data_IF_272765647801
#
_entry.id   IF_272765647801
#
_cell.length_a   1.000
_cell.length_b   1.000
_cell.length_c   1.000
_cell.angle_alpha   90.00
_cell.angle_beta   90.00
_cell.angle_gamma   90.00
#
_symmetry.space_group_name_H-M   'P 1'
#
loop_
_entity.id
_entity.type
_entity.pdbx_description
1 polymer ?
#
# COMPACT_ATOMS: atom_id res chain seq x y z
N UNK A 1 -16.47 17.78 -19.07
CA UNK A 1 -15.56 17.43 -17.96
C UNK A 1 -15.14 16.33 -18.10
N UNK A 2 -13.79 15.99 -17.37
CA UNK A 2 -13.28 14.67 -16.80
C UNK A 2 -14.16 14.15 -15.78
N UNK A 3 -14.48 12.75 -16.21
CA UNK A 3 -15.24 11.76 -15.63
C UNK A 3 -15.28 11.19 -13.99
N UNK A 4 -13.69 11.92 -13.93
CA UNK A 4 -13.10 11.40 -12.44
C UNK A 4 -13.95 12.78 -11.94
N UNK A 5 -13.77 13.72 -12.50
CA UNK A 5 -13.84 15.09 -11.32
C UNK A 5 -15.25 15.46 -11.26
N UNK A 6 -16.53 14.74 -11.95
CA UNK A 6 -17.82 14.43 -11.71
C UNK A 6 -18.36 13.02 -11.15
N UNK A 7 -17.40 12.41 -10.90
CA UNK A 7 -17.46 11.61 -9.73
C UNK A 7 -17.14 12.28 -8.46
N UNK A 8 -15.99 12.47 -8.14
CA UNK A 8 -15.59 13.32 -7.22
C UNK A 8 -16.51 14.21 -6.58
N UNK A 9 -17.28 15.20 -7.53
CA UNK A 9 -18.26 16.09 -7.28
C UNK A 9 -19.77 15.32 -6.27
N UNK A 10 -20.07 14.59 -7.35
CA UNK A 10 -21.31 13.92 -7.00
C UNK A 10 -20.98 13.26 -5.71
N UNK A 11 -19.47 12.40 -5.20
CA UNK A 11 -19.15 11.85 -3.68
C UNK A 11 -19.31 12.45 -2.94
N UNK A 12 -18.75 14.15 -3.11
CA UNK A 12 -18.64 15.03 -2.45
C UNK A 12 -19.92 15.80 -1.74
N UNK A 13 -20.92 15.62 -2.98
CA UNK A 13 -22.36 15.89 -2.56
C UNK A 13 -23.16 14.98 -1.68
N UNK A 14 -23.06 13.90 -2.10
CA UNK A 14 -23.62 12.61 -1.33
C UNK A 14 -23.16 12.48 0.15
N UNK A 15 -21.55 12.66 0.43
CA UNK A 15 -20.88 12.94 1.91
C UNK A 15 -21.70 14.18 2.42
N UNK A 16 -22.46 14.88 1.98
CA UNK A 16 -23.42 16.03 2.47
C UNK A 16 -22.61 17.66 2.54
N UNK A 17 -21.81 17.58 1.43
CA UNK A 17 -20.77 18.83 1.08
C UNK A 17 -22.16 20.15 0.55
N UNK A 18 -21.94 21.03 1.36
CA UNK A 18 -23.78 22.32 0.93
C UNK A 18 -22.38 22.84 -0.39
N UNK A 19 -21.59 23.09 -0.69
CA UNK A 19 -20.91 23.57 -1.53
C UNK A 19 -19.28 23.14 -1.92
N UNK A 20 -19.23 23.09 -2.97
CA UNK A 20 -18.01 22.34 -4.00
C UNK A 20 -16.88 24.21 -4.37
N UNK A 21 -15.81 23.96 -4.23
CA UNK A 21 -14.59 24.51 -3.97
C UNK A 21 -13.82 24.26 -5.10
N UNK A 22 -13.21 25.16 -5.80
CA UNK A 22 -12.42 25.38 -6.32
C UNK A 22 -10.61 25.77 -6.45
N UNK A 23 -9.86 25.12 -6.73
CA UNK A 23 -8.26 26.02 -6.34
C UNK A 23 -7.65 26.14 -8.43
N UNK A 24 -7.37 27.77 -8.15
CA UNK A 24 -6.83 27.98 -9.60
C UNK A 24 -5.31 28.37 -9.73
N UNK A 25 -4.09 28.05 -10.17
CA UNK A 25 -3.26 28.75 -9.80
C UNK A 25 -3.58 30.25 -10.60
N UNK A 26 -3.71 31.24 -9.94
CA UNK A 26 -3.90 32.23 -10.93
C UNK A 26 -5.54 32.59 -10.94
N UNK A 27 -5.84 33.30 -12.50
CA UNK A 27 -7.10 33.43 -12.79
C UNK A 27 -8.01 32.43 -13.07
N UNK A 28 -8.90 32.07 -12.61
CA UNK A 28 -9.90 30.93 -12.96
C UNK A 28 -10.51 31.21 -14.56
N UNK A 29 -10.49 30.24 -15.19
CA UNK A 29 -10.84 29.46 -16.06
C UNK A 29 -9.73 29.74 -17.05
N UNK A 30 -8.36 30.58 -16.54
CA UNK A 30 -7.31 31.03 -18.05
C UNK A 30 -6.42 30.02 -17.54
N UNK A 31 -6.04 29.41 -15.91
CA UNK A 31 -4.81 28.90 -15.35
C UNK A 31 -5.13 27.91 -15.27
N UNK A 32 -4.36 26.69 -14.50
CA UNK A 32 -4.71 25.37 -14.12
C UNK A 32 -5.75 25.90 -12.85
N UNK A 33 -6.94 24.65 -13.17
CA UNK A 33 -7.94 24.72 -12.53
C UNK A 33 -7.42 23.44 -11.64
N UNK A 34 -8.11 23.01 -10.71
CA UNK A 34 -9.20 21.87 -9.64
C UNK A 34 -9.80 21.77 -8.80
N UNK A 35 -10.85 20.51 -8.48
CA UNK A 35 -11.62 20.90 -7.86
C UNK A 35 -10.97 20.19 -6.72
N UNK A 36 -10.92 20.92 -5.24
CA UNK A 36 -9.88 20.87 -4.11
C UNK A 36 -10.64 21.45 -3.28
N UNK A 37 -11.09 21.04 -1.66
CA UNK A 37 -11.27 21.98 -0.74
C UNK A 37 -10.28 22.61 0.12
N UNK A 38 -9.19 22.19 -0.42
CA UNK A 38 -7.99 22.69 0.11
C UNK A 38 -7.82 22.58 1.80
N UNK A 39 -7.37 23.60 2.61
CA UNK A 39 -6.32 24.60 2.33
C UNK A 39 -5.36 24.40 1.19
N UNK A 40 -4.73 25.66 0.69
CA UNK A 40 -3.74 25.80 -0.24
C UNK A 40 -3.08 26.52 0.36
N UNK A 41 -1.60 26.68 -0.31
CA UNK A 41 -0.10 27.72 0.16
C UNK A 41 -0.70 29.08 -0.40
N UNK A 42 -0.48 29.79 -0.10
CA UNK A 42 -0.70 31.23 -0.63
C UNK A 42 -0.33 31.98 -1.61
N UNK A 43 0.88 31.09 -2.10
CA UNK A 43 1.46 31.36 -3.45
C UNK A 43 2.56 29.83 -3.60
N UNK A 44 2.48 29.82 -5.33
CA UNK A 44 3.51 28.91 -5.71
C UNK A 44 5.00 29.03 -5.28
N UNK A 45 5.39 30.03 -5.10
CA UNK A 45 6.26 30.53 -5.15
C UNK A 45 7.06 30.50 -3.12
N UNK A 46 5.42 29.79 -2.50
CA UNK A 46 5.90 29.34 -1.15
C UNK A 46 6.36 27.88 -0.96
N UNK A 47 5.60 27.67 -2.08
CA UNK A 47 6.50 25.81 -2.29
C UNK A 47 7.96 25.60 -2.62
N UNK A 48 9.01 24.94 -1.22
CA UNK A 48 9.95 24.86 -0.97
C UNK A 48 10.84 23.91 -2.06
N UNK A 49 11.43 22.85 -1.53
CA UNK A 49 12.32 21.80 -2.13
C UNK A 49 10.96 21.00 -2.79
N UNK A 50 11.15 20.11 -3.91
CA UNK A 50 10.16 19.22 -4.44
C UNK A 50 10.66 18.44 -5.21
N UNK A 51 10.75 16.53 -4.75
CA UNK A 51 10.74 15.55 -5.81
C UNK A 51 9.69 14.98 -6.06
N UNK A 52 10.14 14.48 -7.71
CA UNK A 52 9.49 13.51 -8.02
C UNK A 52 9.74 12.06 -7.73
N UNK A 53 9.05 10.98 -7.02
CA UNK A 53 9.77 9.91 -6.24
C UNK A 53 9.71 8.73 -6.86
N UNK A 54 8.05 8.10 -7.43
CA UNK A 54 8.24 6.88 -8.30
C UNK A 54 6.71 6.86 -9.19
N UNK A 55 6.81 6.08 -10.26
CA UNK A 55 5.55 6.11 -10.66
C UNK A 55 4.97 4.67 -10.39
N UNK A 56 3.41 4.44 -10.22
CA UNK A 56 2.76 3.24 -10.03
C UNK A 56 1.63 3.21 -10.92
N UNK A 57 1.60 2.01 -11.45
CA UNK A 57 -0.23 1.47 -11.85
C UNK A 57 -0.80 1.88 -10.94
N UNK A 58 -2.29 2.49 -10.89
CA UNK A 58 -3.43 2.38 -10.76
C UNK A 58 -4.91 1.87 -11.23
N UNK A 59 -5.86 1.90 -10.43
CA UNK A 59 -7.28 1.72 -11.01
C UNK A 59 -8.38 2.32 -10.80
N UNK A 60 -9.43 2.64 -10.79
CA UNK A 60 -9.96 3.60 -10.57
C UNK A 60 -11.02 2.87 -9.73
N UNK A 61 -11.05 3.31 -8.81
CA UNK A 61 -11.56 3.04 -7.21
C UNK A 61 -11.56 2.00 -6.85
N UNK A 62 -10.18 1.12 -7.06
CA UNK A 62 -9.24 0.24 -7.06
C UNK A 62 -9.71 -1.26 -7.46
N UNK A 63 -10.85 -0.66 -8.82
CA UNK A 63 -11.15 -1.77 -9.39
C UNK A 63 -10.69 -2.14 -10.34
N UNK A 64 -10.17 -3.50 -10.30
CA UNK A 64 -9.18 -4.00 -11.79
C UNK A 64 -9.90 -4.05 -13.05
N UNK A 65 -11.05 -4.05 -13.19
CA UNK A 65 -12.35 -4.31 -14.51
C UNK A 65 -12.49 -2.70 -14.69
N UNK A 66 -11.67 -1.36 -14.30
CA UNK A 66 -11.95 0.19 -14.57
C UNK A 66 -10.71 0.13 -14.98
N UNK A 67 -11.02 2.13 -15.06
CA UNK A 67 -9.68 2.51 -15.88
C UNK A 67 -8.56 2.19 -15.46
N UNK A 68 -7.14 2.12 -16.51
CA UNK A 68 -6.03 2.41 -15.25
C UNK A 68 -5.59 3.59 -15.66
N UNK A 69 -4.56 4.12 -14.34
CA UNK A 69 -4.46 4.92 -14.13
C UNK A 69 -2.93 5.20 -13.74
N UNK A 70 -2.29 5.79 -14.13
CA UNK A 70 -1.09 6.20 -13.79
C UNK A 70 -0.65 7.68 -12.85
N UNK A 71 0.03 6.49 -11.40
CA UNK A 71 -0.29 7.44 -10.13
C UNK A 71 1.38 7.95 -9.83
N UNK A 72 1.86 9.53 -9.80
CA UNK A 72 2.83 9.68 -10.06
C UNK A 72 2.99 10.07 -8.31
N UNK A 73 4.11 9.48 -7.75
CA UNK A 73 4.24 9.71 -6.01
C UNK A 73 5.29 11.08 -6.06
N UNK A 74 5.59 11.71 -5.27
CA UNK A 74 6.55 12.65 -4.64
C UNK A 74 6.25 13.73 -3.63
N UNK A 75 7.06 14.34 -2.77
CA UNK A 75 7.58 15.02 -1.96
C UNK A 75 7.51 16.28 -2.04
N UNK A 76 7.25 17.15 -0.24
CA UNK A 76 7.51 18.58 -1.04
C UNK A 76 8.12 19.15 0.45
N UNK A 77 9.29 19.95 0.46
CA UNK A 77 9.55 20.39 2.14
C UNK A 77 9.63 21.67 1.59
N UNK A 78 9.95 22.17 2.90
CA UNK A 78 10.10 24.09 3.08
C UNK A 78 11.71 24.23 2.89
N UNK A 79 12.36 23.40 2.87
CA UNK A 79 13.77 23.54 2.06
C UNK A 79 14.72 22.97 1.92
N UNK A 80 15.59 22.74 0.68
CA UNK A 80 16.15 21.53 0.29
C UNK A 80 17.26 20.53 1.39
N UNK A 81 17.54 21.20 2.26
CA UNK A 81 18.26 20.51 3.38
C UNK A 81 17.44 19.20 3.90
N UNK A 82 15.87 19.60 4.62
CA UNK A 82 15.04 18.66 5.03
C UNK A 82 14.69 17.74 3.61
N UNK A 83 14.42 18.41 2.69
CA UNK A 83 14.47 17.33 1.77
C UNK A 83 15.51 15.99 1.46
N UNK A 84 16.61 16.60 1.23
CA UNK A 84 17.83 16.00 1.43
C UNK A 84 17.98 14.67 2.85
N UNK A 85 17.49 15.23 3.57
CA UNK A 85 17.89 14.62 5.03
C UNK A 85 16.45 13.23 4.71
N UNK A 86 15.64 13.58 4.60
CA UNK A 86 14.59 12.96 4.03
C UNK A 86 14.97 11.26 2.63
N UNK A 87 15.41 12.21 1.85
CA UNK A 87 15.60 11.21 0.58
C UNK A 87 16.78 10.58 1.46
N UNK A 88 18.03 10.68 2.18
CA UNK A 88 18.78 10.02 3.33
C UNK A 88 18.18 9.13 3.58
N UNK A 89 17.10 9.29 4.42
CA UNK A 89 16.97 8.47 5.51
C UNK A 89 15.61 7.46 4.65
N UNK A 90 15.18 7.99 3.37
CA UNK A 90 14.66 6.78 2.76
C UNK A 90 15.73 6.18 1.86
N UNK A 91 16.60 5.60 1.68
CA UNK A 91 17.79 5.56 0.94
C UNK A 91 18.26 4.39 1.93
N UNK A 92 18.55 5.05 3.08
CA UNK A 92 18.91 3.81 4.48
C UNK A 92 17.37 2.81 4.57
N UNK A 93 16.31 3.02 4.58
CA UNK A 93 15.51 1.80 4.70
C UNK A 93 15.41 1.58 3.82
N UNK A 94 15.20 1.54 2.57
CA UNK A 94 15.84 0.86 1.27
C UNK A 94 16.66 -0.16 1.47
N UNK A 95 17.55 -0.30 2.11
CA UNK A 95 18.87 -1.07 2.45
C UNK A 95 18.65 -1.95 3.51
N UNK A 96 17.47 -1.64 4.31
CA UNK A 96 16.99 -2.60 5.13
C UNK A 96 16.17 -3.41 4.89
N UNK A 97 15.40 -3.07 3.97
CA UNK A 97 13.78 -3.82 3.07
C UNK A 97 14.61 -5.15 3.22
N UNK A 98 13.45 -6.24 3.52
CA UNK A 98 13.74 -7.59 3.76
C UNK A 98 13.94 -8.51 2.21
N UNK A 99 13.51 -7.78 1.31
CA UNK A 99 13.64 -8.76 -0.23
C UNK A 99 15.09 -8.28 -0.34
N UNK A 100 15.66 -6.79 -0.47
CA UNK A 100 17.13 -6.83 -0.08
C UNK A 100 18.01 -7.76 0.62
N UNK A 101 17.53 -7.43 1.91
CA UNK A 101 18.09 -8.17 2.77
C UNK A 101 18.34 -9.75 2.65
N UNK A 102 16.80 -10.34 2.28
CA UNK A 102 16.26 -11.74 2.23
C UNK A 102 17.28 -12.74 0.78
N UNK A 103 17.42 -11.17 0.06
CA UNK A 103 18.22 -11.58 -1.18
C UNK A 103 19.78 -12.13 -0.93
N UNK A 104 20.22 -11.04 -0.13
CA UNK A 104 21.63 -10.97 -0.22
C UNK A 104 22.06 -11.93 0.92
N UNK A 105 21.07 -12.29 2.12
CA UNK A 105 21.24 -13.41 2.88
C UNK A 105 20.90 -14.76 2.60
N UNK A 106 20.43 -14.83 1.33
CA UNK A 106 19.71 -15.69 0.95
C UNK A 106 18.75 -16.51 1.42
N UNK A 107 17.60 -16.01 2.64
CA UNK A 107 17.00 -16.19 3.22
C UNK A 107 15.49 -17.13 2.82
N UNK A 108 15.53 -16.72 1.44
CA UNK A 108 14.13 -16.95 0.69
C UNK A 108 14.36 -17.05 -0.90
N UNK A 109 13.38 -17.32 -1.64
CA UNK A 109 13.60 -17.19 -2.95
C UNK A 109 12.11 -17.40 -3.57
N UNK A 110 11.46 -16.35 -4.48
CA UNK A 110 10.80 -16.45 -5.22
C UNK A 110 10.65 -17.30 -6.58
N UNK A 111 9.99 -17.77 -7.15
CA UNK A 111 10.06 -18.67 -8.31
C UNK A 111 8.51 -17.97 -9.06
N UNK A 112 8.46 -17.86 -10.11
CA UNK A 112 7.33 -17.98 -11.02
C UNK A 112 6.72 -19.07 -10.96
N UNK A 113 7.35 -20.02 -11.31
CA UNK A 113 7.04 -21.40 -11.77
C UNK A 113 6.26 -22.13 -10.50
N UNK A 114 6.42 -21.83 -9.29
CA UNK A 114 5.98 -22.13 -8.38
C UNK A 114 4.52 -21.32 -8.03
N UNK A 115 4.89 -20.13 -8.12
CA UNK A 115 3.56 -18.96 -8.32
C UNK A 115 4.09 -17.71 -7.10
N UNK A 116 3.01 -16.22 -7.83
CA UNK A 116 3.47 -15.58 -7.04
C UNK A 116 2.59 -15.61 -5.41
N UNK A 117 4.01 -14.88 -4.79
CA UNK A 117 3.27 -14.78 -3.11
C UNK A 117 3.32 -16.48 -2.68
N UNK A 118 4.16 -17.43 -2.99
CA UNK A 118 4.50 -18.27 -2.91
C UNK A 118 5.63 -18.06 -2.29
N UNK A 119 6.51 -18.24 -0.86
CA UNK A 119 7.75 -18.34 -0.70
C UNK A 119 8.86 -19.24 -0.40
N UNK A 120 9.44 -19.61 -1.07
CA UNK A 120 9.84 -20.71 -0.94
C UNK A 120 11.63 -20.46 -0.24
N UNK A 121 11.63 -21.17 1.18
CA UNK A 121 12.25 -21.28 1.93
C UNK A 121 13.88 -21.72 1.82
N UNK A 122 14.68 -20.89 1.86
CA UNK A 122 16.32 -21.80 1.51
C UNK A 122 16.36 -22.74 3.03
N UNK A 123 17.71 -22.80 2.91
CA UNK A 123 18.24 -23.78 4.61
C UNK A 123 18.00 -22.55 5.14
N UNK A 124 19.34 -21.02 4.84
CA UNK A 124 19.06 -20.16 6.01
C UNK A 124 17.96 -19.47 6.36
N UNK A 125 17.13 -19.39 5.88
CA UNK A 125 15.73 -18.63 6.48
C UNK A 125 15.05 -19.52 6.87
N UNK A 126 14.67 -21.59 6.62
CA UNK A 126 14.99 -22.33 7.46
C UNK A 126 14.96 -22.56 8.57
N UNK A 127 16.04 -22.07 9.35
CA UNK A 127 16.77 -22.01 10.49
C UNK A 127 16.12 -21.05 10.99
N UNK A 128 16.14 -19.61 10.73
CA UNK A 128 15.25 -18.59 11.07
C UNK A 128 13.63 -18.70 11.43
N UNK A 129 13.05 -18.91 10.27
CA UNK A 129 11.45 -20.07 10.38
C UNK A 129 11.53 -20.83 11.72
N UNK A 130 12.58 -21.75 11.81
CA UNK A 130 12.33 -22.51 12.56
C UNK A 130 12.55 -22.42 14.14
N UNK A 131 13.71 -21.54 14.38
CA UNK A 131 13.77 -21.05 15.78
C UNK A 131 12.77 -20.21 16.05
N UNK A 132 11.96 -19.45 15.06
CA UNK A 132 11.05 -18.78 15.68
C UNK A 132 10.03 -20.02 16.13
N UNK A 133 9.37 -21.23 15.35
CA UNK A 133 8.54 -21.86 15.73
C UNK A 133 8.88 -22.19 16.87
N UNK A 134 10.17 -22.53 17.26
CA UNK A 134 10.15 -23.28 18.60
C UNK A 134 10.05 -22.12 19.55
N UNK A 135 10.02 -20.85 19.59
CA UNK A 135 10.10 -20.14 20.69
C UNK A 135 8.90 -19.84 20.73
N UNK A 136 7.62 -19.65 19.81
CA UNK A 136 6.46 -19.65 20.19
C UNK A 136 5.79 -20.93 20.61
N UNK A 137 5.97 -22.07 20.48
CA UNK A 137 5.96 -23.38 20.56
C UNK A 137 5.98 -23.65 21.85
N UNK A 138 6.92 -23.05 22.80
CA UNK A 138 7.75 -23.11 23.80
C UNK A 138 6.76 -22.43 24.90
N UNK A 139 6.58 -20.85 24.10
CA UNK A 139 5.85 -20.05 25.00
C UNK A 139 4.24 -20.38 25.17
N UNK A 140 3.64 -20.90 23.90
CA UNK A 140 2.35 -20.79 24.20
C UNK A 140 2.25 -22.60 25.07
N UNK A 141 3.45 -23.43 24.99
CA UNK A 141 3.24 -24.59 25.94
C UNK A 141 3.12 -24.16 27.86
N UNK A 142 3.47 -23.16 27.79
CA UNK A 142 3.87 -22.61 29.23
C UNK A 142 2.80 -21.70 29.50
N UNK A 143 1.92 -21.46 28.50
CA UNK A 143 0.59 -20.98 29.25
C UNK A 143 -0.75 -21.69 29.06
N UNK A 144 -0.36 -23.00 29.02
CA UNK A 144 -1.37 -24.00 28.98
C UNK A 144 -1.88 -24.43 27.97
N UNK A 145 -1.93 -23.92 26.27
CA UNK A 145 -1.90 -24.22 25.26
C UNK A 145 -1.99 -25.54 24.71
N UNK A 146 -2.65 -26.37 24.33
CA UNK A 146 -2.20 -27.70 23.57
C UNK A 146 -2.67 -27.66 21.83
N UNK A 147 -1.25 -27.58 20.87
CA UNK A 147 -1.24 -27.43 19.95
C UNK A 147 -1.56 -29.06 19.27
N UNK A 148 -2.62 -28.55 18.30
CA UNK A 148 -3.01 -29.69 17.00
C UNK A 148 -2.36 -28.97 15.99
N UNK A 149 -2.69 -30.47 15.18
CA UNK A 149 -2.42 -30.40 13.00
C UNK A 149 -3.76 -30.56 12.71
N UNK A 150 -3.98 -29.60 11.43
CA UNK A 150 -5.34 -29.71 11.03
C UNK A 150 -4.80 -29.81 9.24
N UNK A 151 -5.80 -30.35 8.65
CA UNK A 151 -5.51 -30.10 7.27
C UNK A 151 -5.90 -28.61 6.68
N UNK A 152 -5.03 -28.63 5.66
CA UNK A 152 -4.87 -26.85 5.27
C UNK A 152 -6.17 -27.13 3.82
N UNK A 153 -6.97 -27.47 3.85
CA UNK A 153 -8.00 -27.68 3.30
C UNK A 153 -9.09 -28.50 4.13
N UNK A 154 -10.08 -27.51 3.50
CA UNK A 154 -11.65 -27.92 3.81
C UNK A 154 -12.89 -28.32 3.02
N UNK A 155 -13.71 -29.27 3.34
CA UNK A 155 -15.13 -29.23 2.61
C UNK A 155 -15.64 -27.97 2.25
N UNK A 156 -16.28 -27.69 1.74
CA UNK A 156 -16.98 -26.03 1.26
C UNK A 156 -17.90 -26.03 2.37
N UNK A 157 -18.41 -27.46 2.98
CA UNK A 157 -19.40 -26.94 3.77
C UNK A 157 -19.20 -26.52 5.28
N UNK A 158 -17.66 -26.45 5.24
CA UNK A 158 -16.99 -26.42 6.55
C UNK A 158 -16.89 -24.43 6.42
N UNK A 159 -16.67 -23.89 5.38
CA UNK A 159 -16.61 -22.43 4.96
C UNK A 159 -18.08 -21.82 5.02
N UNK A 160 -18.76 -22.61 4.72
CA UNK A 160 -20.57 -22.22 4.57
C UNK A 160 -21.01 -21.93 6.30
N UNK A 161 -20.72 -23.24 6.87
CA UNK A 161 -20.90 -22.82 8.32
C UNK A 161 -20.47 -22.25 9.22
N UNK A 162 -19.13 -21.52 9.02
CA UNK A 162 -18.50 -20.83 9.04
C UNK A 162 -18.72 -19.23 9.04
N UNK A 163 -19.32 -19.47 8.04
CA UNK A 163 -20.27 -17.94 7.31
C UNK A 163 -18.77 -17.32 6.73
N UNK A 164 -17.75 -18.04 6.58
CA UNK A 164 -16.59 -17.30 5.65
C UNK A 164 -16.90 -17.51 4.10
N UNK A 165 -17.63 -18.13 3.27
CA UNK A 165 -17.90 -18.41 2.35
C UNK A 165 -18.49 -17.16 1.47
N UNK A 166 -19.33 -16.28 2.05
CA UNK A 166 -20.36 -15.41 0.77
C UNK A 166 -18.56 -14.38 0.98
N UNK A 167 -17.70 -14.31 1.67
CA UNK A 167 -16.68 -13.21 1.67
C UNK A 167 -15.34 -13.64 1.11
N UNK A 168 -15.19 -14.67 1.29
CA UNK A 168 -14.05 -15.37 0.33
C UNK A 168 -13.87 -16.36 -0.75
N UNK A 169 -15.57 -17.03 -1.89
CA UNK A 169 -16.11 -17.09 -2.82
C UNK A 169 -14.96 -16.70 -3.73
N UNK A 170 -14.54 -15.78 -3.61
CA UNK A 170 -13.59 -15.33 -5.15
C UNK A 170 -12.12 -15.28 -4.54
N UNK A 171 -11.44 -15.55 -3.72
CA UNK A 171 -10.13 -15.79 -3.40
C UNK A 171 -9.60 -16.81 -4.02
#
# INVERSE_FOLDING_TARGET
GSKYKLDNAQRAMDAGSAELTWYATGQPGENWEDLCRGPHVPSTGKIGAVKVMSLASSYWHGDENSDRLTRVYGTAFPSQKELDEYLNAIEEAKQRDHRVVGKKLRLFHIDEMVGQGLILWTPNGSIVRGELQKFISEELTKQGYRQVVTPHIGKLDLFRTSGHFPYYKES
#
